data_IF_923035388913
#
_entry.id   IF_923035388913
#
_cell.length_a   1.000
_cell.length_b   1.000
_cell.length_c   1.000
_cell.angle_alpha   90.00
_cell.angle_beta   90.00
_cell.angle_gamma   90.00
#
_symmetry.space_group_name_H-M   'P 1'
#
loop_
_entity.id
_entity.type
_entity.pdbx_description
1 polymer ?
#
# COMPACT_ATOMS: atom_id res chain seq x y z
N UNK A 1 10.29 -11.01 14.33
CA UNK A 1 8.95 -10.94 14.82
C UNK A 1 7.93 -11.77 13.53
N UNK A 2 7.08 -12.73 13.69
CA UNK A 2 6.13 -12.82 12.58
C UNK A 2 4.71 -12.26 12.21
N UNK A 3 4.74 -11.79 11.34
CA UNK A 3 4.09 -10.54 11.01
C UNK A 3 2.42 -11.31 9.46
N UNK A 4 1.63 -10.77 9.76
CA UNK A 4 1.01 -10.95 8.55
C UNK A 4 -0.01 -9.57 8.04
N UNK A 5 0.10 -9.35 6.99
CA UNK A 5 -0.55 -8.19 6.19
C UNK A 5 -1.52 -8.50 4.73
N UNK A 6 -2.51 -7.87 5.79
CA UNK A 6 -3.73 -8.76 4.78
C UNK A 6 -3.61 -6.86 3.47
N UNK A 7 -3.94 -7.56 2.00
CA UNK A 7 -3.77 -6.60 1.02
C UNK A 7 -2.83 -6.76 0.32
N UNK A 8 -2.64 -6.63 -0.67
CA UNK A 8 -1.45 -6.99 -1.69
C UNK A 8 -1.55 -5.75 -2.47
N UNK A 9 -2.23 -4.94 -2.07
CA UNK A 9 -2.40 -3.56 -2.86
C UNK A 9 -1.08 -2.55 -2.13
N UNK A 10 -0.73 -1.17 -2.72
CA UNK A 10 0.30 -0.43 -3.03
C UNK A 10 0.57 -0.24 -1.32
N UNK A 11 0.16 -0.04 -0.77
CA UNK A 11 0.40 0.19 0.88
C UNK A 11 0.65 -1.09 1.20
N UNK A 12 -0.39 -2.31 1.20
CA UNK A 12 0.59 -3.67 2.03
C UNK A 12 1.47 -4.04 1.41
N UNK A 13 1.86 -3.82 0.43
CA UNK A 13 2.92 -4.58 -0.35
C UNK A 13 4.25 -3.36 0.30
N UNK A 14 4.17 -1.74 0.47
CA UNK A 14 5.09 -1.17 0.92
C UNK A 14 5.50 -1.97 2.94
N UNK A 15 4.48 -1.54 3.38
CA UNK A 15 4.22 -2.19 4.47
C UNK A 15 5.18 -3.61 4.91
N UNK A 16 4.19 -4.04 3.63
CA UNK A 16 5.65 -6.12 4.03
C UNK A 16 7.03 -5.59 3.49
N UNK A 17 7.23 -4.55 2.71
CA UNK A 17 8.61 -4.19 2.50
C UNK A 17 9.49 -4.11 3.33
N UNK A 18 8.69 -3.40 4.21
CA UNK A 18 9.27 -2.38 5.28
C UNK A 18 9.29 -3.78 6.82
N UNK A 19 8.61 -4.05 6.70
CA UNK A 19 8.65 -5.25 8.14
C UNK A 19 9.78 -5.98 7.59
N UNK A 20 9.97 -6.70 6.37
CA UNK A 20 10.69 -7.25 6.03
C UNK A 20 12.51 -6.86 6.10
N UNK A 21 12.73 -5.41 5.64
CA UNK A 21 13.87 -4.60 5.68
C UNK A 21 14.26 -4.94 7.61
N UNK A 22 13.61 -4.54 7.99
CA UNK A 22 13.24 -4.53 9.32
C UNK A 22 13.63 -6.31 10.47
N UNK A 23 13.77 -7.04 9.32
CA UNK A 23 14.12 -8.80 9.79
C UNK A 23 12.62 -9.54 9.97
N UNK A 24 11.76 -8.87 10.02
CA UNK A 24 10.50 -9.73 10.21
C UNK A 24 10.06 -10.65 8.95
N UNK A 25 9.17 -11.86 9.60
CA UNK A 25 8.89 -12.77 8.72
C UNK A 25 7.57 -12.72 7.93
N UNK A 26 7.48 -12.15 6.85
CA UNK A 26 6.24 -11.47 6.52
C UNK A 26 5.32 -12.44 5.26
N UNK A 27 4.10 -12.88 5.76
CA UNK A 27 3.03 -13.42 4.86
C UNK A 27 1.87 -12.09 4.41
N UNK A 28 2.21 -12.05 3.34
CA UNK A 28 1.13 -11.13 3.14
C UNK A 28 0.47 -12.17 1.80
N UNK A 29 -1.22 -11.44 2.51
CA UNK A 29 -2.52 -12.00 2.17
C UNK A 29 -3.32 -11.11 1.09
N UNK A 30 -3.84 -11.90 0.51
CA UNK A 30 -4.71 -10.90 -0.44
C UNK A 30 -5.34 -11.86 -1.05
N UNK A 31 -6.87 -11.47 -1.50
CA UNK A 31 -8.24 -12.44 -1.77
C UNK A 31 -8.07 -13.02 -3.39
N UNK A 32 -7.27 -12.02 -3.93
CA UNK A 32 -7.18 -12.24 -4.95
C UNK A 32 -5.89 -13.02 -5.46
N UNK A 33 -5.38 -13.31 -6.66
CA UNK A 33 -4.19 -13.68 -7.21
C UNK A 33 -2.76 -13.12 -7.50
N UNK A 34 -1.39 -12.87 -7.29
CA UNK A 34 -0.39 -11.90 -7.35
C UNK A 34 -0.71 -11.19 -8.98
N UNK A 35 -0.97 -12.24 -9.72
CA UNK A 35 -1.16 -11.81 -11.30
C UNK A 35 -2.36 -11.24 -11.84
N UNK A 36 -3.68 -10.65 -10.12
CA UNK A 36 -4.60 -9.96 -10.48
C UNK A 36 -4.35 -8.31 -10.27
N UNK A 37 -5.23 -7.74 -11.30
CA UNK A 37 -4.92 -6.07 -11.48
C UNK A 37 -6.14 -5.28 -10.77
N UNK A 38 -7.25 -6.17 -10.06
CA UNK A 38 -8.42 -5.68 -9.54
C UNK A 38 -8.39 -4.92 -8.44
N UNK A 39 -7.19 -4.90 -7.83
CA UNK A 39 -6.93 -3.65 -6.96
C UNK A 39 -7.08 -2.23 -6.90
N UNK A 40 -7.50 -1.56 -6.30
CA UNK A 40 -7.34 0.07 -6.40
C UNK A 40 -5.80 0.59 -6.17
N UNK A 41 -5.00 0.20 -6.23
CA UNK A 41 -3.48 0.27 -6.34
C UNK A 41 -3.26 0.63 -7.85
N UNK A 42 -3.74 -0.74 -8.64
CA UNK A 42 -4.06 -0.75 -10.28
C UNK A 42 -4.98 0.57 -11.13
N UNK A 43 -5.85 0.63 -10.30
CA UNK A 43 -6.97 1.73 -11.18
C UNK A 43 -6.02 3.44 -10.75
N UNK A 44 -5.38 3.16 -9.78
CA UNK A 44 -4.70 5.12 -9.29
C UNK A 44 -3.92 4.93 -10.57
N UNK A 45 -3.65 6.39 -10.92
CA UNK A 45 -3.21 7.25 -11.87
C UNK A 45 -2.01 7.16 -12.10
N UNK A 46 -1.35 6.70 -10.41
CA UNK A 46 0.47 6.94 -10.05
C UNK A 46 0.89 8.41 -9.73
N UNK A 47 -0.14 8.91 -9.67
CA UNK A 47 0.14 10.52 -9.08
C UNK A 47 1.05 10.72 -8.07
N UNK A 48 2.05 10.57 -7.52
CA UNK A 48 2.32 11.71 -6.45
C UNK A 48 2.77 12.76 -6.47
N UNK A 49 1.75 13.44 -6.48
CA UNK A 49 1.57 15.21 -5.97
C UNK A 49 0.68 15.36 -4.55
N UNK A 50 1.21 14.97 -3.45
CA UNK A 50 0.77 15.25 -2.09
C UNK A 50 0.50 16.76 -2.00
N UNK A 51 1.59 17.46 -2.81
CA UNK A 51 1.89 19.01 -2.89
C UNK A 51 -0.10 19.30 -3.39
N UNK A 52 -0.53 19.22 -4.68
CA UNK A 52 -1.65 19.23 -4.69
C UNK A 52 -2.94 19.25 -4.21
N UNK A 53 -3.03 17.94 -3.20
CA UNK A 53 -3.50 17.25 -2.65
C UNK A 53 -3.99 18.24 -1.63
N UNK A 54 -2.84 19.21 -0.89
CA UNK A 54 -2.83 20.16 0.00
C UNK A 54 -3.35 21.68 -0.99
N UNK A 55 -3.27 21.80 -1.68
CA UNK A 55 -4.05 22.88 -2.38
C UNK A 55 -5.28 22.89 -2.36
N UNK A 56 -5.69 21.79 -3.18
CA UNK A 56 -7.25 21.43 -3.24
C UNK A 56 -7.90 20.84 -1.72
N UNK A 57 -7.22 20.75 -0.94
CA UNK A 57 -7.69 20.31 0.40
C UNK A 57 -8.25 21.00 1.37
N UNK A 58 -9.06 21.71 2.32
CA UNK A 58 -9.75 22.34 3.24
C UNK A 58 -8.89 22.16 4.56
N UNK A 59 -7.91 23.58 4.64
CA UNK A 59 -7.20 23.05 6.14
C UNK A 59 -8.03 23.17 7.27
N UNK A 60 -8.31 21.98 7.70
CA UNK A 60 -8.91 22.10 8.99
C UNK A 60 -8.25 21.76 10.34
N UNK A 61 -7.46 22.85 10.64
CA UNK A 61 -6.36 22.86 11.90
C UNK A 61 -7.37 22.49 13.32
#
# INVERSE_FOLDING_TARGET
AQVAVAGAGVAGRLLACRLLDAGARVSLVDENPASDARSCSFAAAGMLSPLAEIEQGELTI
#
